data_IF_700348386796
#
_entry.id   IF_700348386796
#
_cell.length_a   1.000
_cell.length_b   1.000
_cell.length_c   1.000
_cell.angle_alpha   90.00
_cell.angle_beta   90.00
_cell.angle_gamma   90.00
#
_symmetry.space_group_name_H-M   'P 1'
#
loop_
_entity.id
_entity.type
_entity.pdbx_description
1 polymer ?
#
# COMPACT_ATOMS: atom_id res chain seq x y z
N UNK A 1 -55.44 -9.22 -3.57
CA UNK A 1 -53.94 -9.73 -3.44
C UNK A 1 -53.07 -9.62 -4.66
N UNK A 2 -52.98 -9.44 -5.67
CA UNK A 2 -52.29 -8.90 -6.55
C UNK A 2 -51.62 -7.38 -6.97
N UNK A 3 -53.10 -6.79 -6.45
CA UNK A 3 -52.56 -5.35 -6.45
C UNK A 3 -51.48 -5.04 -5.41
N UNK A 4 -51.91 -5.97 -4.12
CA UNK A 4 -50.80 -5.50 -2.72
C UNK A 4 -49.30 -6.24 -3.30
N UNK A 5 -49.31 -7.48 -4.41
CA UNK A 5 -47.82 -8.04 -4.60
C UNK A 5 -47.24 -6.87 -5.59
N UNK A 6 -47.84 -6.33 -6.44
CA UNK A 6 -47.61 -5.57 -7.33
C UNK A 6 -47.31 -4.62 -6.49
N UNK A 7 -47.74 -3.76 -5.41
CA UNK A 7 -47.36 -2.91 -4.96
C UNK A 7 -46.09 -2.98 -3.58
N UNK A 8 -46.23 -4.29 -3.36
CA UNK A 8 -44.99 -4.32 -2.33
C UNK A 8 -43.47 -4.79 -3.57
N UNK A 9 -43.21 -5.06 -4.64
CA UNK A 9 -42.16 -5.05 -5.65
C UNK A 9 -41.92 -3.77 -6.13
N UNK A 10 -43.28 -2.85 -6.66
CA UNK A 10 -42.47 -1.32 -6.81
C UNK A 10 -41.89 -0.73 -5.94
N UNK A 11 -42.41 -1.00 -4.62
CA UNK A 11 -41.73 0.17 -3.69
C UNK A 11 -40.02 -0.72 -3.14
N UNK A 12 -40.31 -2.12 -3.59
CA UNK A 12 -38.49 -2.67 -3.37
C UNK A 12 -37.55 -2.19 -4.39
N UNK A 13 -38.32 -2.16 -5.98
CA UNK A 13 -38.06 -1.48 -6.78
C UNK A 13 -37.52 -0.16 -6.75
N UNK A 14 -37.86 0.96 -6.43
CA UNK A 14 -38.18 1.93 -6.12
C UNK A 14 -36.99 2.44 -4.87
N UNK A 15 -37.07 1.52 -3.66
CA UNK A 15 -36.17 1.74 -2.94
C UNK A 15 -34.59 1.08 -3.32
N UNK A 16 -34.65 0.23 -4.14
CA UNK A 16 -33.23 -0.14 -4.85
C UNK A 16 -32.59 1.17 -5.65
N UNK A 17 -33.64 1.49 -6.54
CA UNK A 17 -33.47 2.95 -7.22
C UNK A 17 -33.00 3.95 -6.13
N UNK A 18 -33.45 4.35 -4.88
CA UNK A 18 -33.37 5.59 -3.98
C UNK A 18 -32.02 4.83 -3.59
N UNK A 19 -31.79 3.56 -3.03
CA UNK A 19 -29.95 3.02 -2.52
C UNK A 19 -28.97 3.48 -3.43
N UNK A 20 -29.34 2.99 -5.11
CA UNK A 20 -27.99 3.36 -6.12
C UNK A 20 -27.84 5.14 -6.19
N UNK A 21 -28.82 5.85 -5.64
CA UNK A 21 -28.69 7.50 -5.63
C UNK A 21 -28.16 8.08 -4.37
N UNK A 22 -27.60 7.09 -3.27
CA UNK A 22 -27.45 8.17 -1.90
C UNK A 22 -26.48 6.66 -1.37
N UNK A 23 -25.29 7.43 -1.28
CA UNK A 23 -23.94 6.83 -1.12
C UNK A 23 -24.22 6.95 0.76
N UNK A 24 -25.02 5.53 1.49
CA UNK A 24 -25.49 5.73 2.59
C UNK A 24 -24.66 4.51 3.25
N UNK A 25 -24.31 5.00 4.72
CA UNK A 25 -24.45 3.75 5.76
C UNK A 25 -25.08 2.35 5.59
N UNK A 26 -24.63 1.08 5.41
CA UNK A 26 -25.42 -0.09 5.00
C UNK A 26 -25.65 -0.68 6.40
N UNK A 27 -26.87 -0.42 6.23
CA UNK A 27 -27.87 -1.32 7.61
C UNK A 27 -27.60 -3.01 7.14
N UNK A 28 -27.25 -4.10 8.08
CA UNK A 28 -26.89 -5.28 7.43
C UNK A 28 -28.01 -6.48 7.03
N UNK A 29 -29.34 -5.56 6.94
CA UNK A 29 -30.64 -5.53 6.14
C UNK A 29 -30.56 -5.50 5.15
N UNK A 30 -29.94 -5.29 4.41
CA UNK A 30 -30.36 -4.33 2.97
C UNK A 30 -28.96 -5.08 2.16
N UNK A 31 -27.94 -5.28 2.57
CA UNK A 31 -26.91 -5.75 2.22
C UNK A 31 -27.30 -6.69 0.50
N UNK A 32 -28.29 -7.48 0.64
CA UNK A 32 -28.40 -8.31 -0.73
C UNK A 32 -29.98 -8.09 -0.89
N UNK A 33 -30.81 -6.63 -0.84
CA UNK A 33 -31.95 -6.63 -1.22
C UNK A 33 -32.21 -6.42 -2.63
N UNK A 34 -31.28 -6.61 -3.59
CA UNK A 34 -31.06 -6.85 -5.24
C UNK A 34 -31.43 -8.26 -5.76
N UNK A 35 -30.53 -8.99 -4.89
CA UNK A 35 -30.99 -10.59 -5.23
C UNK A 35 -32.05 -11.17 -4.26
N UNK A 36 -32.73 -10.38 -2.97
CA UNK A 36 -33.40 -10.96 -2.52
C UNK A 36 -34.82 -10.39 -3.61
N UNK A 37 -35.34 -9.39 -4.36
CA UNK A 37 -36.01 -8.93 -5.27
C UNK A 37 -36.25 -9.82 -5.91
N UNK A 38 -34.86 -10.37 -6.80
CA UNK A 38 -34.73 -10.51 -8.15
C UNK A 38 -35.23 -12.33 -7.92
N UNK A 39 -34.69 -12.73 -6.54
CA UNK A 39 -35.15 -14.02 -6.23
C UNK A 39 -36.74 -14.10 -6.12
N UNK A 40 -37.43 -13.18 -5.63
CA UNK A 40 -38.74 -12.95 -5.29
C UNK A 40 -39.89 -12.62 -6.93
N UNK A 41 -39.25 -11.84 -7.86
CA UNK A 41 -39.92 -11.91 -8.83
C UNK A 41 -39.75 -12.60 -10.06
N UNK A 42 -37.98 -13.80 -9.81
CA UNK A 42 -38.39 -15.20 -10.48
C UNK A 42 -39.09 -16.10 -10.11
N UNK A 43 -39.31 -16.10 -8.49
CA UNK A 43 -40.31 -17.18 -8.07
C UNK A 43 -41.53 -16.50 -8.29
N UNK A 44 -42.39 -15.47 -7.93
CA UNK A 44 -43.22 -15.05 -8.55
C UNK A 44 -43.80 -15.34 -10.40
N UNK A 45 -42.66 -15.23 -11.48
CA UNK A 45 -42.73 -15.65 -12.76
C UNK A 45 -43.31 -17.61 -12.58
N UNK A 46 -42.36 -17.74 -11.98
CA UNK A 46 -42.47 -19.25 -11.71
C UNK A 46 -43.95 -19.35 -12.02
N UNK A 47 -44.68 -19.03 -10.44
CA UNK A 47 -45.93 -19.19 -10.12
C UNK A 47 -47.10 -18.53 -11.00
N UNK A 48 -47.23 -17.81 -11.61
CA UNK A 48 -47.57 -17.15 -12.47
C UNK A 48 -47.99 -17.36 -13.58
N UNK A 49 -47.13 -18.10 -14.42
CA UNK A 49 -46.99 -18.90 -15.43
C UNK A 49 -47.82 -20.39 -15.48
N UNK A 50 -47.40 -21.14 -13.94
CA UNK A 50 -48.70 -22.14 -13.90
C UNK A 50 -50.05 -21.72 -13.69
N UNK A 51 -49.76 -20.87 -13.33
CA UNK A 51 -51.30 -20.57 -12.98
C UNK A 51 -52.02 -19.83 -14.19
N UNK A 52 -51.28 -19.49 -15.17
CA UNK A 52 -51.63 -18.86 -16.42
C UNK A 52 -52.53 -17.16 -16.11
N UNK A 53 -51.69 -16.45 -15.01
CA UNK A 53 -51.59 -15.35 -14.68
C UNK A 53 -50.39 -14.60 -15.53
N UNK A 54 -51.26 -14.18 -16.74
CA UNK A 54 -50.38 -13.24 -17.46
C UNK A 54 -50.30 -11.65 -17.14
N UNK A 55 -50.47 -11.25 -16.71
CA UNK A 55 -50.74 -9.78 -15.49
C UNK A 55 -49.55 -9.88 -14.46
N UNK A 56 -49.53 -10.96 -13.82
CA UNK A 56 -48.60 -11.59 -12.80
C UNK A 56 -47.73 -11.46 -13.45
N UNK A 57 -47.48 -12.41 -14.25
CA UNK A 57 -46.13 -12.38 -15.17
C UNK A 57 -45.45 -11.39 -15.99
N UNK A 58 -45.97 -10.62 -16.35
CA UNK A 58 -45.64 -9.58 -16.87
C UNK A 58 -44.97 -8.45 -15.78
N UNK A 59 -45.81 -8.31 -14.93
CA UNK A 59 -45.05 -7.66 -13.70
C UNK A 59 -43.97 -8.20 -13.20
N UNK A 60 -43.99 -9.46 -12.96
CA UNK A 60 -42.72 -9.71 -12.56
C UNK A 60 -41.57 -9.99 -13.34
N UNK A 61 -42.06 -10.08 -14.86
CA UNK A 61 -40.75 -9.95 -15.53
C UNK A 61 -40.21 -8.54 -15.79
N UNK A 62 -40.94 -7.99 -15.28
CA UNK A 62 -40.80 -6.46 -15.65
C UNK A 62 -39.44 -5.99 -14.49
N UNK A 63 -40.30 -6.51 -13.22
CA UNK A 63 -39.49 -6.42 -12.11
C UNK A 63 -37.84 -6.67 -12.21
N UNK A 64 -38.06 -8.42 -12.91
CA UNK A 64 -36.69 -9.06 -12.90
C UNK A 64 -35.89 -8.20 -14.09
N UNK A 65 -36.35 -7.89 -14.80
CA UNK A 65 -35.34 -7.08 -15.95
C UNK A 65 -35.18 -5.68 -15.69
N UNK A 66 -35.55 -5.23 -14.45
CA UNK A 66 -35.02 -3.83 -13.83
C UNK A 66 -34.12 -4.17 -12.78
N UNK A 67 -34.68 -5.06 -12.22
CA UNK A 67 -33.53 -5.44 -10.76
C UNK A 67 -32.27 -6.04 -12.14
N UNK A 68 -31.50 -7.20 -12.49
CA UNK A 68 -31.06 -7.27 -12.92
C UNK A 68 -29.83 -6.08 -14.24
N UNK A 69 -30.98 -5.58 -14.51
CA UNK A 69 -30.36 -3.99 -15.21
C UNK A 69 -29.13 -3.07 -14.06
N UNK A 70 -29.95 -3.23 -12.97
CA UNK A 70 -28.94 -2.34 -11.87
C UNK A 70 -28.13 -3.14 -11.03
N UNK A 71 -28.21 -4.26 -11.07
CA UNK A 71 -27.09 -5.75 -10.69
C UNK A 71 -26.12 -5.20 -11.75
N UNK A 72 -26.42 -5.34 -13.10
CA UNK A 72 -25.32 -5.20 -14.41
C UNK A 72 -24.52 -3.97 -14.14
N UNK A 73 -25.49 -2.69 -14.23
CA UNK A 73 -24.77 -1.66 -13.87
C UNK A 73 -23.80 -1.32 -12.17
N UNK A 74 -23.94 -1.89 -11.33
CA UNK A 74 -23.14 -2.11 -10.52
C UNK A 74 -21.92 -2.85 -10.78
N UNK A 75 -21.93 -4.09 -10.94
CA UNK A 75 -21.14 -5.02 -11.74
C UNK A 75 -19.93 -4.16 -12.73
N UNK A 76 -20.60 -3.34 -13.64
CA UNK A 76 -19.88 -2.71 -14.70
C UNK A 76 -19.23 -1.24 -14.01
N UNK A 77 -19.78 -0.85 -13.30
CA UNK A 77 -19.23 0.10 -12.40
C UNK A 77 -17.57 0.00 -11.63
N UNK A 78 -18.07 -1.47 -10.69
CA UNK A 78 -16.61 -1.91 -10.21
C UNK A 78 -15.73 -2.96 -11.25
N UNK A 79 -16.27 -3.36 -11.67
CA UNK A 79 -15.05 -3.55 -12.81
C UNK A 79 -14.20 -2.49 -13.07
N UNK A 80 -14.89 -1.56 -13.43
CA UNK A 80 -14.35 -0.30 -14.39
C UNK A 80 -13.30 0.12 -12.81
N UNK A 81 -13.96 0.29 -12.01
CA UNK A 81 -13.11 1.17 -10.79
C UNK A 81 -11.87 0.40 -10.11
N UNK A 82 -11.80 -1.38 -10.47
CA UNK A 82 -10.80 -2.23 -10.20
C UNK A 82 -9.94 -1.85 -11.39
N UNK A 83 -10.39 -2.48 -12.78
CA UNK A 83 -9.47 -1.62 -13.59
C UNK A 83 -8.33 -0.64 -13.10
N UNK A 84 -9.48 0.45 -13.04
CA UNK A 84 -8.32 1.61 -12.70
C UNK A 84 -7.44 1.78 -11.61
N UNK A 85 -8.02 1.05 -10.49
CA UNK A 85 -6.94 0.40 -9.46
C UNK A 85 -5.75 -0.16 -9.93
N UNK A 86 -6.39 -1.36 -10.80
CA UNK A 86 -5.02 -1.95 -10.80
C UNK A 86 -3.99 -1.51 -11.81
N UNK A 87 -4.61 -0.40 -12.89
CA UNK A 87 -3.45 -0.01 -13.58
C UNK A 87 -2.91 1.11 -12.49
N UNK A 88 -3.19 1.81 -11.81
CA UNK A 88 -2.76 2.99 -10.74
C UNK A 88 -1.67 2.19 -10.11
N UNK A 89 -1.78 0.52 -10.15
CA UNK A 89 -0.78 -0.40 -8.86
C UNK A 89 0.43 -0.71 -9.69
N UNK A 90 -0.10 -0.82 -11.48
CA UNK A 90 0.60 -1.48 -12.21
C UNK A 90 1.80 -0.54 -12.50
N UNK A 91 1.30 0.92 -12.79
CA UNK A 91 2.40 1.80 -12.78
C UNK A 91 2.90 2.74 -11.88
N UNK A 92 2.74 2.27 -10.31
CA UNK A 92 3.35 2.50 -9.05
C UNK A 92 4.53 1.25 -9.12
N UNK A 93 3.99 0.26 -9.41
CA UNK A 93 4.92 -0.95 -9.64
C UNK A 93 6.15 -0.77 -10.33
N UNK A 94 5.83 -0.18 -11.51
CA UNK A 94 6.96 -0.28 -12.76
C UNK A 94 7.41 0.83 -11.88
N UNK A 95 7.19 1.93 -11.55
CA UNK A 95 8.60 2.83 -11.31
C UNK A 95 8.70 2.61 -9.85
N UNK A 96 8.65 2.08 -9.07
CA UNK A 96 9.48 1.23 -7.99
C UNK A 96 10.82 0.27 -8.57
N UNK A 97 10.31 -0.20 -9.83
CA UNK A 97 11.20 -0.90 -10.09
C UNK A 97 12.22 -0.11 -11.17
N UNK A 98 11.83 0.65 -11.36
CA UNK A 98 12.60 1.78 -12.54
C UNK A 98 13.89 2.36 -11.17
N UNK A 99 12.96 3.13 -10.07
CA UNK A 99 14.12 3.66 -8.80
C UNK A 99 15.02 2.37 -8.61
N UNK A 100 14.46 1.31 -8.21
CA UNK A 100 15.46 -0.28 -7.75
C UNK A 100 16.46 -0.01 -8.46
N UNK A 101 16.51 -0.37 -10.07
CA UNK A 101 17.25 -1.02 -10.97
C UNK A 101 18.16 0.14 -11.03
N UNK A 102 17.98 2.06 -11.26
CA UNK A 102 19.05 2.79 -10.93
C UNK A 102 19.40 3.19 -10.13
N UNK A 103 19.22 2.55 -8.63
CA UNK A 103 19.52 2.75 -7.65
C UNK A 103 20.86 1.17 -7.47
N UNK A 104 20.48 0.06 -8.24
CA UNK A 104 21.52 -0.77 -7.96
C UNK A 104 22.29 -0.78 -9.25
N UNK A 105 22.25 -0.13 -10.21
CA UNK A 105 23.53 -0.11 -10.93
C UNK A 105 24.56 1.03 -10.18
N UNK A 106 23.82 1.87 -9.93
CA UNK A 106 25.09 3.10 -9.10
C UNK A 106 26.33 2.32 -8.09
N UNK A 107 24.86 2.27 -7.48
CA UNK A 107 25.33 1.40 -6.17
C UNK A 107 26.55 -0.06 -5.84
N UNK A 108 26.02 -1.24 -7.09
CA UNK A 108 26.77 -2.58 -7.14
C UNK A 108 27.15 -2.70 -8.52
N UNK A 109 26.42 -2.58 -9.50
CA UNK A 109 26.99 -2.79 -10.88
C UNK A 109 28.37 -1.80 -11.22
N UNK A 110 28.16 -0.24 -11.44
CA UNK A 110 29.02 0.71 -11.81
C UNK A 110 29.23 1.34 -10.40
N UNK A 111 29.83 1.19 -9.46
CA UNK A 111 29.57 1.76 -7.85
C UNK A 111 30.41 2.97 -8.58
N UNK A 112 29.42 4.08 -8.43
CA UNK A 112 29.87 5.66 -7.88
C UNK A 112 29.93 6.08 -7.13
N UNK A 113 29.46 5.32 -5.93
CA UNK A 113 29.02 5.83 -4.18
C UNK A 113 29.95 5.10 -3.90
N UNK A 114 30.94 5.95 -2.44
CA UNK A 114 31.48 5.24 -1.60
C UNK A 114 30.91 5.99 -0.06
N UNK A 115 31.53 5.15 0.94
CA UNK A 115 31.01 5.45 2.52
C UNK A 115 32.82 5.74 2.80
N UNK A 116 33.06 6.44 3.53
CA UNK A 116 34.49 7.36 4.47
C UNK A 116 33.78 6.39 6.18
N UNK A 117 33.75 5.35 6.55
CA UNK A 117 33.51 5.54 7.92
C UNK A 117 35.30 5.74 8.90
N UNK A 118 36.09 5.83 8.49
CA UNK A 118 37.75 5.79 8.90
C UNK A 118 37.68 6.33 10.34
N UNK A 119 37.12 7.70 10.61
CA UNK A 119 36.96 8.70 11.61
C UNK A 119 36.03 7.60 12.72
N UNK A 120 35.25 6.91 12.50
CA UNK A 120 34.28 6.04 13.35
C UNK A 120 34.89 4.98 13.90
N UNK A 121 35.45 3.80 12.81
CA UNK A 121 36.21 3.05 12.91
C UNK A 121 37.36 3.00 13.98
N UNK A 122 38.10 4.40 13.64
CA UNK A 122 39.55 4.93 14.86
C UNK A 122 39.21 5.31 15.82
N UNK A 123 37.57 5.71 16.47
CA UNK A 123 37.36 6.13 17.42
C UNK A 123 36.99 4.47 18.45
N UNK A 124 36.33 3.71 18.09
CA UNK A 124 35.54 2.53 17.82
C UNK A 124 37.08 1.90 18.43
N UNK A 125 37.96 1.41 17.83
CA UNK A 125 39.45 0.99 18.04
C UNK A 125 40.10 1.46 19.37
N UNK A 126 40.63 2.70 19.17
CA UNK A 126 41.04 3.63 20.32
C UNK A 126 40.21 3.20 22.17
N UNK A 127 38.43 2.68 21.64
CA UNK A 127 38.00 2.67 23.03
C UNK A 127 37.85 0.92 23.45
N UNK A 128 38.59 0.35 22.31
CA UNK A 128 38.18 -1.17 22.30
C UNK A 128 38.52 -1.78 23.40
N UNK A 129 39.86 -1.38 24.16
CA UNK A 129 40.35 -2.48 25.04
C UNK A 129 39.63 -1.79 26.43
N UNK A 130 38.92 -0.68 26.53
CA UNK A 130 38.59 -0.60 27.62
C UNK A 130 36.87 -0.44 27.52
N UNK A 131 36.63 -1.70 26.51
CA UNK A 131 34.58 -1.77 26.48
C UNK A 131 34.71 -2.81 27.82
N UNK A 132 33.78 -2.87 27.87
CA UNK A 132 32.78 -3.79 29.51
C UNK A 132 32.05 -4.84 29.03
N UNK A 133 31.67 -4.61 27.63
CA UNK A 133 30.80 -5.60 27.15
C UNK A 133 31.28 -5.97 25.67
N UNK A 134 31.93 -7.13 24.98
CA UNK A 134 32.13 -7.58 24.02
C UNK A 134 31.41 -7.41 22.92
N UNK A 135 30.51 -8.26 23.41
CA UNK A 135 28.89 -8.17 22.58
C UNK A 135 28.73 -6.92 21.71
N UNK A 136 28.29 -5.60 22.78
CA UNK A 136 28.85 -4.40 22.23
C UNK A 136 29.32 -3.62 21.36
N UNK A 137 30.76 -4.20 21.97
CA UNK A 137 31.86 -4.02 20.68
C UNK A 137 31.71 -4.30 19.31
N UNK A 138 31.60 -5.40 19.20
CA UNK A 138 31.19 -6.08 18.09
C UNK A 138 30.77 -5.79 17.11
N UNK A 139 28.96 -5.53 17.96
CA UNK A 139 28.11 -4.85 17.11
C UNK A 139 28.28 -3.21 16.52
N UNK A 140 29.05 -2.21 17.24
CA UNK A 140 29.62 -1.50 17.49
C UNK A 140 30.88 -1.22 16.43
N UNK A 141 31.24 -2.27 16.28
CA UNK A 141 32.32 -2.22 14.70
C UNK A 141 31.04 -2.69 13.63
N UNK A 142 30.31 -3.52 13.52
CA UNK A 142 29.42 -3.62 12.59
C UNK A 142 28.54 -2.48 12.07
N UNK A 143 28.60 -1.92 13.10
CA UNK A 143 27.83 -0.15 13.18
C UNK A 143 28.78 0.46 11.91
N UNK A 144 29.88 0.98 12.57
CA UNK A 144 31.01 1.49 11.80
C UNK A 144 30.95 1.13 10.24
N UNK A 145 31.00 -0.93 10.26
CA UNK A 145 30.65 -0.64 8.45
C UNK A 145 30.80 -0.57 7.43
N UNK A 146 31.77 -0.17 6.94
CA UNK A 146 31.90 0.90 5.55
C UNK A 146 30.49 -0.23 4.31
N UNK A 147 30.36 -1.65 4.28
CA UNK A 147 29.41 -2.52 3.45
C UNK A 147 28.26 -2.38 3.82
N UNK A 148 28.23 -2.73 4.96
CA UNK A 148 27.25 -2.64 5.82
C UNK A 148 26.29 -0.53 5.98
N UNK A 149 27.07 0.23 6.18
CA UNK A 149 26.70 1.49 5.63
C UNK A 149 26.26 1.86 4.46
N UNK A 150 27.10 1.38 3.62
CA UNK A 150 26.49 1.55 2.12
C UNK A 150 25.25 0.96 1.76
N UNK A 151 24.87 -0.13 2.72
CA UNK A 151 23.47 -0.81 2.17
C UNK A 151 23.18 -0.12 2.72
N UNK A 152 23.04 -0.22 3.92
CA UNK A 152 21.78 1.16 4.34
C UNK A 152 21.26 2.99 3.96
N UNK A 153 22.51 2.98 3.42
CA UNK A 153 22.48 4.47 2.59
C UNK A 153 21.52 3.96 1.51
N UNK A 154 21.75 2.92 0.90
CA UNK A 154 21.15 2.70 -0.58
C UNK A 154 19.26 2.42 -0.52
N UNK A 155 19.32 1.60 1.12
CA UNK A 155 17.88 1.46 1.21
C UNK A 155 17.18 3.08 1.72
N UNK A 156 18.00 3.68 2.29
CA UNK A 156 17.66 4.98 2.64
C UNK A 156 17.04 6.22 1.44
N UNK A 157 17.90 5.79 -0.01
CA UNK A 157 18.10 6.67 -1.17
C UNK A 157 16.92 5.59 -1.41
N UNK A 158 16.76 4.63 -1.72
CA UNK A 158 15.61 4.09 -2.75
C UNK A 158 14.30 4.72 -2.01
N UNK A 159 14.36 4.41 -0.66
CA UNK A 159 13.13 4.76 0.10
C UNK A 159 12.73 6.24 -0.40
N UNK A 160 13.63 7.24 -0.42
CA UNK A 160 13.38 8.69 -0.33
C UNK A 160 12.91 8.74 -1.94
N UNK A 161 13.53 8.66 -2.73
CA UNK A 161 13.73 8.45 -4.60
C UNK A 161 12.11 8.00 -4.64
N UNK A 162 11.40 6.93 -3.73
CA UNK A 162 10.03 6.70 -3.86
C UNK A 162 9.09 7.72 -3.37
N UNK A 163 9.28 8.13 -2.25
CA UNK A 163 8.67 9.18 -1.38
C UNK A 163 7.96 11.05 -2.46
N UNK A 164 9.48 10.96 -3.21
CA UNK A 164 9.83 12.11 -3.86
C UNK A 164 9.59 12.15 -5.47
N UNK A 165 8.87 10.75 -6.05
CA UNK A 165 9.27 10.12 -7.23
C UNK A 165 7.30 10.64 -8.20
N UNK A 166 7.03 11.69 -7.41
CA UNK A 166 5.79 12.44 -7.53
C UNK A 166 5.50 12.64 -9.30
N UNK A 167 6.36 12.25 -9.95
CA UNK A 167 5.86 12.84 -11.77
C UNK A 167 6.26 11.61 -12.30
N UNK A 168 6.07 10.25 -11.63
CA UNK A 168 6.58 8.79 -12.11
C UNK A 168 7.29 8.54 -13.07
N UNK A 169 8.54 9.70 -13.29
CA UNK A 169 9.69 9.65 -14.04
C UNK A 169 10.97 8.79 -13.58
N UNK A 170 11.35 7.80 -14.40
CA UNK A 170 12.68 6.96 -14.59
C UNK A 170 13.72 8.40 -13.61
N UNK A 171 14.00 8.46 -12.27
CA UNK A 171 15.10 8.91 -11.51
C UNK A 171 16.46 8.78 -12.75
N UNK A 172 17.22 10.09 -12.58
CA UNK A 172 18.60 10.21 -12.85
C UNK A 172 19.44 9.96 -12.37
N UNK A 173 20.49 9.61 -12.76
CA UNK A 173 22.04 9.60 -11.53
C UNK A 173 22.43 10.91 -10.84
N UNK A 174 21.79 12.07 -11.19
CA UNK A 174 22.19 13.01 -10.75
C UNK A 174 20.88 13.36 -9.47
N UNK A 175 19.79 12.75 -9.76
CA UNK A 175 18.67 12.72 -8.75
C UNK A 175 19.30 11.61 -7.52
N UNK A 176 19.69 10.60 -8.13
CA UNK A 176 19.97 9.22 -6.95
C UNK A 176 21.46 9.79 -6.22
N UNK A 177 22.27 10.88 -6.84
CA UNK A 177 23.18 11.34 -6.60
C UNK A 177 22.83 12.67 -5.15
N UNK A 178 22.14 13.22 -5.68
CA UNK A 178 21.24 14.21 -4.45
C UNK A 178 20.97 13.76 -3.71
N UNK A 179 19.87 11.97 -3.64
CA UNK A 179 19.69 11.57 -2.71
C UNK A 179 20.69 10.83 -2.09
N UNK A 180 21.78 10.48 -2.00
CA UNK A 180 22.52 10.04 -1.75
C UNK A 180 23.35 11.10 -0.65
N UNK A 181 23.62 12.16 -1.26
CA UNK A 181 24.50 13.35 0.15
C UNK A 181 23.59 13.97 0.79
N UNK A 182 22.16 13.85 0.53
CA UNK A 182 21.27 14.06 1.68
C UNK A 182 21.11 12.89 2.85
N UNK A 183 20.76 12.04 2.19
CA UNK A 183 21.17 10.70 3.05
C UNK A 183 22.57 10.10 3.67
N UNK A 184 23.67 10.17 3.26
CA UNK A 184 25.19 10.29 3.76
C UNK A 184 25.10 11.08 5.06
N UNK A 185 24.91 12.18 4.75
CA UNK A 185 25.02 13.53 6.01
C UNK A 185 24.31 13.08 6.88
N UNK A 186 22.79 12.52 6.40
CA UNK A 186 22.13 11.81 8.28
C UNK A 186 22.44 10.82 8.57
N UNK A 187 23.24 9.63 7.86
CA UNK A 187 23.61 8.93 8.69
C UNK A 187 25.27 8.94 9.72
N UNK A 188 26.10 9.81 9.12
CA UNK A 188 26.67 10.66 9.57
C UNK A 188 26.68 11.06 11.05
N UNK A 189 25.42 12.31 10.68
CA UNK A 189 24.67 12.84 12.38
C UNK A 189 24.62 11.81 12.98
N UNK A 190 24.14 10.53 12.38
CA UNK A 190 23.20 9.50 13.58
C UNK A 190 24.57 9.11 14.09
N UNK A 191 25.43 8.27 13.04
CA UNK A 191 26.70 7.82 13.80
C UNK A 191 27.30 8.69 14.70
N UNK A 192 27.73 9.78 14.41
CA UNK A 192 28.27 10.85 15.61
C UNK A 192 27.59 10.49 16.90
N UNK A 193 26.05 10.60 16.63
CA UNK A 193 25.43 11.12 18.66
C UNK A 193 25.49 9.79 18.53
N UNK A 194 25.64 8.31 18.04
CA UNK A 194 25.44 6.96 18.46
C UNK A 194 26.64 6.67 18.78
N UNK A 195 27.88 6.63 18.15
CA UNK A 195 29.05 6.26 18.70
C UNK A 195 29.76 7.17 19.85
N UNK A 196 29.30 7.62 20.27
CA UNK A 196 29.91 9.00 21.20
C UNK A 196 29.16 7.83 22.49
N UNK A 197 27.75 8.17 22.23
CA UNK A 197 26.59 7.49 23.60
C UNK A 197 27.16 5.95 23.77
N UNK A 198 27.81 5.70 22.57
CA UNK A 198 27.85 3.98 23.23
C UNK A 198 29.04 3.42 23.87
N UNK A 199 30.01 4.60 23.59
CA UNK A 199 31.20 4.38 24.23
C UNK A 199 31.58 4.94 25.02
N UNK A 200 31.08 6.03 25.41
CA UNK A 200 30.25 6.72 26.97
C UNK A 200 29.76 5.58 28.27
N UNK A 201 29.20 4.94 27.31
CA UNK A 201 27.94 4.00 28.68
C UNK A 201 28.64 2.59 28.47
N UNK A 202 29.84 2.25 27.27
CA UNK A 202 30.02 0.66 27.95
C UNK A 202 31.59 0.79 27.75
N UNK A 203 32.30 1.70 27.29
CA UNK A 203 33.64 1.90 27.73
C UNK A 203 34.05 2.43 28.99
N UNK A 204 34.73 1.78 29.95
CA UNK A 204 34.96 2.36 31.38
C UNK A 204 35.92 3.63 30.88
N UNK A 205 35.95 4.75 31.77
CA UNK A 205 36.73 5.76 31.64
C UNK A 205 38.11 5.20 32.31
N UNK A 206 39.37 5.53 31.17
CA UNK A 206 40.33 5.56 32.14
C UNK A 206 40.63 6.88 32.92
N UNK A 207 40.28 5.74 34.30
CA UNK A 207 40.71 6.32 35.48
C UNK A 207 42.41 6.93 35.26
N UNK A 208 42.60 7.66 34.48
CA UNK A 208 44.56 8.11 34.94
C UNK A 208 44.84 7.57 36.36
N UNK A 209 45.60 6.93 36.23
CA UNK A 209 46.58 6.43 37.49
C UNK A 209 48.21 6.48 37.03
#
# INVERSE_FOLDING_TARGET
>A
MRDSIKATLQAWVSRLEAQTATETDYDDYEYFLDYKVLGAATFLKQVAYQQDDLELLAIATKVEMQVERLIKAEEDAEEEAERERQEMWEQVSEADEQIRAICIRHFYTEPAFSVDMSEYVSIVEASSDCFSDPYKLASLRRYVDEEQVLNKVFEKVKSRLRRTNLSGLVPTFDDVSKAFGIELKEVYRLANAHVERTIMKYAKAQSLA
#
